data_IF_205627821291
#
_entry.id   IF_205627821291
#
_cell.length_a   1.000
_cell.length_b   1.000
_cell.length_c   1.000
_cell.angle_alpha   90.00
_cell.angle_beta   90.00
_cell.angle_gamma   90.00
#
_symmetry.space_group_name_H-M   'P 1'
#
loop_
_entity.id
_entity.type
_entity.pdbx_description
1 polymer ?
#
# COMPACT_ATOMS: atom_id res chain seq x y z
N UNK A 1 -40.39 36.10 -22.57
CA UNK A 1 -40.12 34.99 -22.34
C UNK A 1 -38.82 34.76 -22.55
N UNK A 2 -37.65 35.35 -21.92
CA UNK A 2 -36.42 35.73 -22.26
C UNK A 2 -35.77 35.66 -20.97
N UNK A 3 -35.26 34.10 -20.56
CA UNK A 3 -33.89 33.80 -19.48
C UNK A 3 -33.22 33.75 -19.80
N UNK A 4 -32.22 35.05 -19.50
CA UNK A 4 -31.16 35.50 -19.84
C UNK A 4 -30.01 34.50 -18.96
N UNK A 5 -29.35 33.57 -20.03
CA UNK A 5 -28.18 32.92 -19.50
C UNK A 5 -27.24 33.61 -19.21
N UNK A 6 -26.93 33.18 -18.19
CA UNK A 6 -25.86 33.96 -17.43
C UNK A 6 -24.74 32.85 -17.76
N UNK A 7 -23.70 33.05 -18.58
CA UNK A 7 -22.54 33.13 -18.66
C UNK A 7 -21.58 32.78 -17.12
N UNK A 8 -21.22 31.72 -16.06
CA UNK A 8 -20.81 31.76 -15.72
C UNK A 8 -19.07 31.52 -16.19
N UNK A 9 -18.73 33.47 -15.89
CA UNK A 9 -17.45 33.55 -15.99
C UNK A 9 -16.15 32.89 -15.05
N UNK A 10 -15.80 31.30 -15.07
CA UNK A 10 -15.16 31.30 -13.97
C UNK A 10 -13.89 31.46 -14.26
N UNK A 11 -13.71 33.09 -13.28
CA UNK A 11 -12.73 33.45 -12.94
C UNK A 11 -11.86 33.13 -11.24
N UNK A 12 -11.99 32.06 -11.03
CA UNK A 12 -11.36 31.04 -9.57
C UNK A 12 -10.07 30.26 -9.63
N UNK A 13 -9.54 30.49 -11.29
CA UNK A 13 -8.37 29.21 -11.37
C UNK A 13 -6.92 29.88 -10.82
N UNK A 14 -7.05 30.54 -9.78
CA UNK A 14 -5.73 31.40 -9.06
C UNK A 14 -4.96 29.61 -8.89
N UNK A 15 -3.89 28.72 -9.59
CA UNK A 15 -3.16 28.26 -9.69
C UNK A 15 -1.86 28.79 -7.96
N UNK A 16 -2.53 28.49 -7.28
CA UNK A 16 -1.30 28.17 -6.50
C UNK A 16 -0.41 27.16 -6.34
N UNK A 17 0.98 28.01 -6.32
CA UNK A 17 1.80 26.87 -6.29
C UNK A 17 1.80 25.66 -4.87
N UNK A 18 0.95 25.33 -4.66
CA UNK A 18 0.51 24.03 -3.19
C UNK A 18 1.05 22.88 -3.99
N UNK A 19 2.09 22.49 -3.30
CA UNK A 19 2.78 21.27 -3.19
C UNK A 19 1.31 20.36 -3.13
N UNK A 20 1.46 19.22 -4.18
CA UNK A 20 0.39 18.93 -5.18
C UNK A 20 0.26 17.58 -3.42
N UNK A 21 -0.64 17.91 -2.56
CA UNK A 21 -0.58 17.19 -1.40
C UNK A 21 -1.26 16.08 -2.23
N UNK A 22 0.02 14.84 -2.12
CA UNK A 22 -0.33 13.41 -2.75
C UNK A 22 -1.50 13.04 -2.41
N UNK A 23 -2.81 12.89 -2.89
CA UNK A 23 -3.95 12.40 -2.29
C UNK A 23 -3.60 11.16 -1.95
N UNK A 24 -3.73 10.50 -0.64
CA UNK A 24 -3.80 9.48 0.35
C UNK A 24 -4.79 8.26 -0.58
N UNK A 25 -4.12 7.24 -1.22
CA UNK A 25 -5.46 6.71 -1.73
C UNK A 25 -6.55 6.15 -0.67
N UNK A 26 -7.56 5.97 -0.91
CA UNK A 26 -8.78 4.92 -0.12
C UNK A 26 -8.20 3.39 0.46
N UNK A 27 -8.63 3.44 1.32
CA UNK A 27 -8.48 1.65 1.51
C UNK A 27 -8.80 1.11 0.34
N UNK A 28 -8.31 -0.77 -0.46
CA UNK A 28 -8.54 -1.13 -0.76
C UNK A 28 -10.19 -1.35 -0.40
N UNK A 29 -11.13 -2.07 -1.38
CA UNK A 29 -12.31 -3.00 -0.94
C UNK A 29 -12.05 -4.23 -0.29
N UNK A 30 -12.76 -4.77 0.35
CA UNK A 30 -13.09 -5.83 1.51
C UNK A 30 -13.20 -7.37 -0.32
N UNK A 31 -12.91 -8.39 0.58
CA UNK A 31 -12.78 -9.47 -0.19
C UNK A 31 -13.69 -9.95 -1.12
N UNK A 32 -15.26 -9.48 -0.02
CA UNK A 32 -16.63 -9.78 -0.86
C UNK A 32 -16.71 -8.62 -1.77
N UNK A 33 -16.71 -6.93 -1.59
CA UNK A 33 -16.91 -6.80 -2.38
C UNK A 33 -16.18 -6.34 -3.44
N UNK A 34 -14.88 -6.90 -3.60
CA UNK A 34 -13.87 -7.05 -4.73
C UNK A 34 -14.64 -8.03 -5.79
N UNK A 35 -14.74 -9.93 -5.34
CA UNK A 35 -15.58 -10.60 -5.71
C UNK A 35 -16.73 -10.11 -6.76
N UNK A 36 -17.53 -9.16 -5.53
CA UNK A 36 -18.92 -8.98 -6.32
C UNK A 36 -18.45 -7.95 -7.40
N UNK A 37 -17.53 -7.19 -7.80
CA UNK A 37 -17.42 -5.42 -8.29
C UNK A 37 -18.11 -4.33 -7.59
N UNK A 38 -18.25 -4.28 -6.17
CA UNK A 38 -19.50 -3.04 -5.74
C UNK A 38 -18.21 -2.37 -4.80
N UNK A 39 -18.83 -1.43 -5.10
CA UNK A 39 -18.12 -0.13 -4.39
C UNK A 39 -18.19 -0.49 -3.01
N UNK A 40 -17.08 -0.09 -2.17
CA UNK A 40 -17.32 -0.86 -0.51
C UNK A 40 -16.36 0.45 -0.06
N UNK A 41 -17.54 0.78 1.09
CA UNK A 41 -17.00 1.82 2.05
C UNK A 41 -15.93 1.97 2.76
N UNK A 42 -15.19 0.67 3.41
CA UNK A 42 -13.79 0.70 4.21
C UNK A 42 -13.91 0.85 5.35
N UNK A 43 -15.66 0.28 5.68
CA UNK A 43 -15.71 0.01 7.60
C UNK A 43 -15.58 -1.36 7.70
N UNK A 44 -15.38 -1.69 9.11
CA UNK A 44 -15.31 -2.39 9.39
C UNK A 44 -16.40 -3.24 10.54
N UNK A 45 -17.52 -3.81 9.92
CA UNK A 45 -17.86 -4.65 8.78
C UNK A 45 -18.29 -3.40 7.72
N UNK A 46 -18.15 -3.95 6.34
CA UNK A 46 -18.29 -2.77 5.31
C UNK A 46 -20.15 -3.06 5.29
N UNK A 47 -20.87 -1.76 4.67
CA UNK A 47 -21.78 -1.67 4.85
C UNK A 47 -22.57 -2.87 4.28
N UNK A 48 -22.05 -3.19 3.01
CA UNK A 48 -22.78 -4.93 1.63
C UNK A 48 -22.76 -5.89 2.81
N UNK A 49 -21.59 -5.63 3.43
CA UNK A 49 -21.33 -7.46 4.38
C UNK A 49 -22.16 -7.26 5.83
N UNK A 50 -22.07 -6.28 6.31
CA UNK A 50 -23.33 -5.98 7.04
C UNK A 50 -24.84 -6.39 7.00
N UNK A 51 -25.58 -5.59 5.92
CA UNK A 51 -26.79 -5.61 4.97
C UNK A 51 -26.83 -7.29 4.62
N UNK A 52 -25.70 -7.67 4.35
CA UNK A 52 -25.59 -9.53 3.66
C UNK A 52 -25.62 -10.19 4.80
N UNK A 53 -25.37 -9.71 6.49
CA UNK A 53 -24.67 -10.56 7.40
C UNK A 53 -23.88 -11.97 6.98
N UNK A 54 -22.86 -11.40 6.49
CA UNK A 54 -21.27 -11.98 6.07
C UNK A 54 -20.09 -11.95 6.56
N UNK A 55 -19.47 -12.71 6.67
CA UNK A 55 -18.38 -12.30 7.03
C UNK A 55 -17.43 -11.42 6.19
N UNK A 56 -17.36 -10.11 6.74
CA UNK A 56 -16.11 -9.00 5.85
C UNK A 56 -14.44 -9.14 6.13
N UNK A 57 -14.38 -9.78 5.44
CA UNK A 57 -12.71 -9.80 5.84
C UNK A 57 -11.88 -8.66 4.43
N UNK A 58 -11.00 -7.90 4.73
CA UNK A 58 -9.66 -7.44 3.87
C UNK A 58 -8.49 -8.15 3.54
N UNK A 59 -7.97 -8.76 2.92
CA UNK A 59 -6.97 -9.41 2.36
C UNK A 59 -5.73 -8.15 2.96
N UNK A 60 -4.94 -8.73 3.06
CA UNK A 60 -3.24 -8.18 4.01
C UNK A 60 -2.60 -8.33 2.55
N UNK A 61 -2.20 -7.00 1.75
CA UNK A 61 -1.74 -7.33 0.79
C UNK A 61 -0.17 -7.82 0.99
N UNK A 62 0.50 -8.92 1.13
CA UNK A 62 1.91 -8.94 0.75
C UNK A 62 2.83 -8.14 0.22
N UNK A 63 2.58 -6.95 0.53
CA UNK A 63 3.34 -6.04 0.04
C UNK A 63 4.73 -5.84 0.49
N UNK A 64 4.86 -5.51 1.81
CA UNK A 64 6.46 -5.64 2.17
C UNK A 64 7.47 -6.10 2.45
N UNK A 65 6.64 -7.83 1.36
CA UNK A 65 8.03 -8.64 1.37
C UNK A 65 8.70 -8.23 -0.02
N UNK A 66 8.74 -7.26 -0.85
CA UNK A 66 9.22 -7.46 -1.91
C UNK A 66 10.44 -6.35 -1.78
N UNK A 67 10.70 -5.94 -0.73
CA UNK A 67 12.28 -4.93 -0.46
C UNK A 67 12.99 -5.39 0.28
N UNK A 68 12.56 -6.31 1.55
CA UNK A 68 13.60 -7.24 2.35
C UNK A 68 14.03 -8.32 1.55
N UNK A 69 14.96 -8.48 1.09
CA UNK A 69 15.63 -9.39 0.59
C UNK A 69 15.74 -10.72 1.64
N UNK A 70 15.32 -11.87 1.88
CA UNK A 70 15.43 -12.42 3.13
C UNK A 70 17.22 -12.63 3.16
N UNK A 71 17.73 -12.14 4.04
CA UNK A 71 19.28 -13.01 3.92
C UNK A 71 19.05 -14.11 4.66
N UNK A 72 18.68 -15.11 3.34
CA UNK A 72 19.38 -16.69 3.70
C UNK A 72 20.66 -16.60 4.95
N UNK A 73 20.88 -17.50 5.56
CA UNK A 73 21.88 -17.85 6.38
C UNK A 73 22.66 -18.06 5.95
N UNK A 74 23.35 -18.35 4.72
CA UNK A 74 24.48 -18.88 4.20
C UNK A 74 25.46 -18.12 4.10
N UNK A 75 26.24 -17.21 4.72
CA UNK A 75 26.71 -15.97 4.19
C UNK A 75 27.50 -16.08 5.55
N UNK A 76 27.64 -16.61 6.37
CA UNK A 76 28.75 -16.88 7.65
C UNK A 76 29.90 -17.57 8.01
N UNK A 77 29.31 -19.09 7.04
CA UNK A 77 30.46 -19.90 7.32
C UNK A 77 32.09 -19.53 6.58
N UNK A 78 31.99 -18.95 5.50
CA UNK A 78 33.43 -18.44 4.55
C UNK A 78 34.08 -18.06 5.37
N UNK A 79 33.78 -16.51 6.23
CA UNK A 79 34.86 -15.85 7.20
C UNK A 79 35.74 -16.80 8.00
N UNK A 80 34.97 -17.70 8.79
CA UNK A 80 36.12 -18.40 9.67
C UNK A 80 36.44 -19.26 9.45
N UNK A 81 36.87 -20.10 7.89
CA UNK A 81 38.04 -20.74 7.34
C UNK A 81 39.19 -20.45 6.93
N UNK A 82 39.41 -18.94 7.28
CA UNK A 82 40.59 -18.64 6.98
C UNK A 82 41.66 -17.81 7.83
N UNK A 83 41.73 -17.97 9.01
CA UNK A 83 42.37 -17.34 10.17
C UNK A 83 42.35 -18.45 11.32
N UNK A 84 42.53 -19.67 11.27
CA UNK A 84 42.58 -20.91 12.20
C UNK A 84 44.05 -21.48 11.69
N UNK A 85 44.50 -21.71 11.02
CA UNK A 85 45.91 -22.61 10.61
C UNK A 85 47.58 -21.40 10.61
N UNK A 86 47.68 -20.57 11.13
CA UNK A 86 48.92 -19.71 11.10
C UNK A 86 49.15 -19.28 12.15
N UNK A 87 48.73 -20.01 13.24
CA UNK A 87 49.26 -19.87 14.66
C UNK A 87 50.32 -21.33 15.57
N UNK A 88 51.33 -21.94 14.42
CA UNK A 88 51.75 -22.97 15.33
C UNK A 88 53.13 -23.42 13.81
N UNK A 89 54.07 -22.56 13.90
CA UNK A 89 55.49 -22.84 13.39
C UNK A 89 56.34 -22.03 14.19
N UNK A 90 56.35 -21.93 15.60
CA UNK A 90 58.00 -21.27 16.38
C UNK A 90 58.39 -22.88 16.98
N UNK A 91 59.33 -23.45 16.53
CA UNK A 91 60.56 -23.98 16.66
C UNK A 91 61.70 -24.22 15.82
#
# INVERSE_FOLDING_TARGET
MDKAFTFIVDHTAQAGLASKRKLRRRRGACGNCKRRKVACNGAMPCQHCHKASISCQYAETKRSARNTAPISEADTTIRQTMTSDISTSSS
#
